data_IF_625686394350
#
_entry.id   IF_625686394350
#
_cell.length_a   1.000
_cell.length_b   1.000
_cell.length_c   1.000
_cell.angle_alpha   90.00
_cell.angle_beta   90.00
_cell.angle_gamma   90.00
#
_symmetry.space_group_name_H-M   'P 1'
#
loop_
_entity.id
_entity.type
_entity.pdbx_description
1 polymer ?
#
# COMPACT_ATOMS: atom_id res chain seq x y z
N UNK A 1 40.78 13.13 10.96
CA UNK A 1 38.85 12.73 11.21
C UNK A 1 38.87 11.71 10.34
N UNK A 2 39.32 9.91 10.48
CA UNK A 2 39.26 9.05 9.92
C UNK A 2 37.30 9.28 9.65
N UNK A 3 37.14 9.18 7.97
CA UNK A 3 35.74 9.06 8.09
C UNK A 3 35.02 7.75 7.62
N UNK A 4 33.95 7.45 8.17
CA UNK A 4 33.43 5.46 8.25
C UNK A 4 33.35 5.81 6.78
N UNK A 5 33.11 4.55 6.40
CA UNK A 5 32.72 4.05 5.35
C UNK A 5 30.91 4.71 4.99
N UNK A 6 30.46 4.39 3.98
CA UNK A 6 28.97 4.81 3.50
C UNK A 6 28.23 3.60 4.12
N UNK A 7 27.40 3.43 4.54
CA UNK A 7 26.88 2.38 5.18
C UNK A 7 25.15 1.97 4.12
N UNK A 8 25.18 3.38 3.29
CA UNK A 8 24.55 3.21 1.99
C UNK A 8 24.80 2.21 0.88
N UNK A 9 24.25 1.19 0.74
CA UNK A 9 24.54 0.15 -0.64
C UNK A 9 24.60 1.03 -1.65
N UNK A 10 25.80 0.50 -2.74
CA UNK A 10 25.67 1.25 -3.75
C UNK A 10 26.10 0.43 -5.20
N UNK A 11 24.20 0.07 -5.67
CA UNK A 11 24.51 -0.36 -6.95
C UNK A 11 23.07 -0.91 -6.94
N UNK A 12 22.35 -1.60 -6.85
CA UNK A 12 21.01 -1.95 -6.92
C UNK A 12 19.92 -1.35 -6.10
N UNK A 13 20.05 -0.92 -4.93
CA UNK A 13 18.56 -0.09 -4.37
C UNK A 13 18.55 1.32 -3.90
N UNK A 14 19.11 1.68 -5.39
CA UNK A 14 18.54 3.04 -5.34
C UNK A 14 17.59 2.93 -6.13
N UNK A 15 16.56 3.13 -5.17
CA UNK A 15 14.67 3.10 -5.80
C UNK A 15 14.19 3.36 -4.37
N UNK A 16 13.06 3.61 -4.78
CA UNK A 16 12.04 3.60 -3.41
C UNK A 16 11.49 1.78 -3.48
N UNK A 17 11.61 1.68 -1.85
CA UNK A 17 11.25 -0.05 -0.90
C UNK A 17 10.46 0.51 -0.77
N UNK A 18 9.14 -0.73 -0.74
CA UNK A 18 7.65 -0.58 0.39
C UNK A 18 7.96 -2.14 0.99
N UNK A 19 7.87 -1.41 2.35
CA UNK A 19 7.79 -2.74 3.67
C UNK A 19 6.32 -2.98 4.06
N UNK A 20 6.19 -3.88 4.19
CA UNK A 20 4.47 -4.11 4.51
C UNK A 20 4.71 -4.85 5.96
N UNK A 21 4.20 -4.71 7.01
CA UNK A 21 3.97 -4.71 8.81
C UNK A 21 2.38 -5.35 8.32
N UNK A 22 2.23 -7.03 8.64
CA UNK A 22 1.46 -7.20 8.60
C UNK A 22 0.84 -8.24 9.82
N UNK A 23 -0.47 -8.30 10.69
CA UNK A 23 -1.05 -8.81 11.60
C UNK A 23 -0.87 -10.40 11.08
N UNK A 24 -0.36 -11.06 11.52
CA UNK A 24 -0.69 -12.87 11.70
C UNK A 24 -1.73 -13.28 12.72
N UNK A 25 -2.37 -12.46 13.91
CA UNK A 25 -3.29 -12.80 14.52
C UNK A 25 -2.75 -12.70 16.30
N UNK A 26 -3.30 -13.50 17.40
CA UNK A 26 -3.20 -13.16 18.68
C UNK A 26 -1.68 -13.77 18.76
N UNK A 27 -1.88 -15.23 18.61
CA UNK A 27 -0.67 -16.11 18.85
C UNK A 27 0.75 -15.81 18.24
N UNK A 28 0.69 -14.73 16.63
CA UNK A 28 1.86 -14.99 16.02
C UNK A 28 2.44 -13.45 16.28
N UNK A 29 1.43 -12.41 16.60
CA UNK A 29 1.73 -11.00 16.73
C UNK A 29 2.30 -10.76 15.19
N UNK A 30 2.28 -9.44 15.09
CA UNK A 30 2.94 -8.48 13.53
C UNK A 30 4.12 -8.70 13.84
N UNK A 31 4.00 -8.69 11.82
CA UNK A 31 5.75 -9.05 11.35
C UNK A 31 6.30 -8.12 10.41
N UNK A 32 6.92 -7.90 9.77
CA UNK A 32 7.46 -7.34 8.63
C UNK A 32 7.10 -8.45 7.56
N UNK A 33 6.56 -8.37 6.31
CA UNK A 33 6.59 -9.61 5.58
C UNK A 33 7.90 -10.29 4.76
N UNK A 34 8.17 -10.82 4.62
CA UNK A 34 9.54 -11.27 3.91
C UNK A 34 9.03 -11.17 2.16
N UNK A 35 9.47 -10.40 1.66
CA UNK A 35 9.17 -9.84 0.31
C UNK A 35 10.75 -10.23 -0.74
N UNK A 36 10.96 -10.35 -1.81
CA UNK A 36 11.98 -10.76 -2.70
C UNK A 36 12.10 -8.97 -3.09
N UNK A 37 13.73 -8.79 -2.67
CA UNK A 37 13.91 -7.76 -3.31
C UNK A 37 13.43 -6.65 -4.37
N UNK A 38 13.16 -7.92 -5.88
CA UNK A 38 13.04 -6.93 -6.59
C UNK A 38 11.16 -6.91 -6.48
N UNK A 39 10.57 -7.25 -5.27
CA UNK A 39 9.51 -7.02 -5.46
C UNK A 39 8.45 -6.23 -4.45
N UNK A 40 9.48 -5.40 -4.01
CA UNK A 40 9.59 -4.09 -3.09
C UNK A 40 9.11 -2.88 -3.62
N UNK A 41 8.60 -2.72 -4.82
CA UNK A 41 8.27 -1.45 -5.68
C UNK A 41 6.80 -1.38 -5.48
N UNK A 42 5.96 -0.05 -5.94
CA UNK A 42 5.32 0.49 -5.49
C UNK A 42 3.78 -0.69 -6.03
N UNK A 43 4.50 -0.37 -7.30
CA UNK A 43 3.17 -1.40 -8.02
C UNK A 43 3.01 -2.56 -7.88
N UNK A 44 4.68 -3.45 -7.95
CA UNK A 44 4.05 -4.74 -7.13
C UNK A 44 3.61 -4.79 -5.66
N UNK A 45 3.39 -4.44 -4.78
CA UNK A 45 3.53 -4.57 -3.51
C UNK A 45 1.56 -4.25 -3.68
N UNK A 46 1.21 -2.72 -4.55
CA UNK A 46 -0.39 -2.33 -5.02
C UNK A 46 -1.27 -3.92 -5.38
N UNK A 47 -0.38 -4.65 -6.36
CA UNK A 47 -0.75 -5.95 -6.81
C UNK A 47 -0.90 -7.22 -6.15
N UNK A 48 -0.03 -7.14 -5.31
CA UNK A 48 0.34 -8.22 -4.27
C UNK A 48 -0.77 -8.20 -2.90
N UNK A 49 -1.00 -6.80 -2.47
CA UNK A 49 -2.22 -6.32 -1.49
C UNK A 49 -3.53 -6.83 -2.24
N UNK A 50 -3.78 -6.38 -3.62
CA UNK A 50 -5.02 -6.50 -4.68
C UNK A 50 -5.68 -8.19 -4.49
N UNK A 51 -4.45 -8.58 -4.74
CA UNK A 51 -4.55 -10.36 -4.97
C UNK A 51 -4.57 -11.21 -3.68
N UNK A 52 -4.30 -10.35 -2.64
CA UNK A 52 -4.47 -11.07 -1.37
C UNK A 52 -3.25 -12.07 -0.87
N UNK A 53 -1.91 -11.55 -1.04
CA UNK A 53 -0.57 -12.13 -0.73
C UNK A 53 -0.28 -11.58 0.54
N UNK A 54 -1.04 -10.29 1.01
CA UNK A 54 -1.16 -9.63 2.37
C UNK A 54 -2.86 -9.88 2.55
N UNK A 55 -3.24 -11.00 3.97
CA UNK A 55 -4.45 -10.99 4.75
C UNK A 55 -4.78 -9.56 5.20
N UNK A 56 -3.88 -9.14 6.39
CA UNK A 56 -3.93 -8.26 6.94
C UNK A 56 -3.34 -6.89 7.44
N UNK A 57 -2.47 -6.43 6.65
CA UNK A 57 -1.75 -5.11 6.52
C UNK A 57 -2.19 -3.96 7.13
N UNK A 58 -1.24 -3.99 7.92
CA UNK A 58 -1.29 -3.13 9.30
C UNK A 58 -0.68 -1.49 9.08
N UNK A 59 0.95 -1.49 8.59
CA UNK A 59 1.52 -0.37 8.08
C UNK A 59 2.12 -0.46 6.90
N UNK A 60 2.46 0.41 5.99
CA UNK A 60 3.55 0.26 4.82
C UNK A 60 4.17 1.58 4.92
N UNK A 61 5.68 0.90 5.31
CA UNK A 61 6.73 1.89 5.13
C UNK A 61 7.52 2.10 3.72
N UNK A 62 7.37 3.38 3.03
CA UNK A 62 8.22 3.63 2.07
C UNK A 62 9.85 4.18 2.66
N UNK A 63 10.86 3.61 1.97
CA UNK A 63 12.02 4.33 2.29
C UNK A 63 13.02 4.34 1.09
N UNK A 64 14.24 4.85 0.87
CA UNK A 64 15.03 4.95 -0.19
C UNK A 64 16.07 5.28 0.61
N UNK A 65 17.21 4.32 0.69
CA UNK A 65 18.45 4.15 1.47
C UNK A 65 19.37 4.97 0.78
N UNK A 66 19.72 5.16 -0.65
CA UNK A 66 20.50 6.50 -1.27
C UNK A 66 19.60 7.33 -0.79
N UNK A 67 18.60 7.87 -0.66
CA UNK A 67 18.58 9.13 -0.25
C UNK A 67 18.31 9.55 1.14
N UNK A 68 18.58 9.13 1.70
CA UNK A 68 18.37 8.75 2.97
C UNK A 68 17.24 9.08 4.06
N UNK A 69 16.11 8.62 3.33
CA UNK A 69 14.48 8.74 3.79
C UNK A 69 13.65 7.75 4.34
N UNK A 70 13.05 7.88 4.87
CA UNK A 70 11.83 6.79 5.16
C UNK A 70 10.77 7.70 5.46
N UNK A 71 9.82 6.98 5.34
CA UNK A 71 8.13 7.54 5.96
C UNK A 71 6.94 6.61 5.76
N UNK A 72 6.13 6.68 6.55
CA UNK A 72 4.60 6.39 7.07
C UNK A 72 3.87 6.41 5.10
N UNK A 73 3.61 5.14 4.61
CA UNK A 73 2.54 5.53 3.32
C UNK A 73 1.77 4.74 3.49
N UNK A 74 1.23 4.47 4.37
CA UNK A 74 0.01 3.41 4.50
C UNK A 74 -0.96 4.21 4.20
N UNK A 75 -1.48 5.96 4.19
CA UNK A 75 -2.61 6.42 3.47
C UNK A 75 -2.33 6.67 2.21
N UNK A 76 -1.08 6.46 1.61
CA UNK A 76 -0.85 6.99 0.16
C UNK A 76 -1.01 5.43 -0.45
N UNK A 77 -1.13 4.53 -0.21
CA UNK A 77 -1.31 2.82 -0.53
C UNK A 77 -2.76 2.81 -0.74
N UNK A 78 -3.36 2.98 0.72
CA UNK A 78 -4.57 3.20 0.70
C UNK A 78 -5.61 3.84 -0.13
N UNK A 79 -5.26 5.06 -0.54
CA UNK A 79 -5.86 6.06 -1.24
C UNK A 79 -6.09 5.04 -2.82
N UNK A 80 -4.44 4.74 -3.40
CA UNK A 80 -4.58 4.17 -4.57
C UNK A 80 -5.03 2.39 -4.67
N UNK A 81 -5.09 2.00 -3.34
CA UNK A 81 -5.88 0.51 -3.83
C UNK A 81 -7.47 0.71 -3.76
N UNK A 82 -8.01 1.68 -3.11
CA UNK A 82 -9.32 2.34 -3.36
C UNK A 82 -9.62 2.68 -4.30
N UNK A 83 -8.82 3.66 -4.87
CA UNK A 83 -9.07 3.91 -6.36
C UNK A 83 -9.06 2.95 -7.54
N UNK A 84 -8.22 1.89 -7.21
CA UNK A 84 -8.09 0.55 -8.20
C UNK A 84 -9.01 -0.70 -8.21
N UNK A 85 -9.77 -0.39 -6.95
CA UNK A 85 -10.78 -1.37 -6.99
C UNK A 85 -12.02 -0.56 -6.73
N UNK A 86 -12.50 0.49 -7.04
CA UNK A 86 -13.42 1.21 -7.86
C UNK A 86 -12.98 1.48 -9.34
N UNK A 87 -11.84 1.05 -9.99
CA UNK A 87 -12.20 0.60 -11.62
C UNK A 87 -12.02 -0.62 -11.71
N UNK A 88 -12.10 -1.33 -10.66
CA UNK A 88 -11.75 -2.90 -10.72
C UNK A 88 -13.36 -3.50 -10.70
N UNK A 89 -14.13 -4.31 -11.63
CA UNK A 89 -15.35 -5.09 -11.62
C UNK A 89 -14.93 -6.52 -10.47
N UNK A 90 -13.62 -6.53 -10.17
CA UNK A 90 -12.90 -7.87 -8.87
C UNK A 90 -13.99 -7.07 -7.81
N UNK A 91 -13.87 -8.29 -7.23
CA UNK A 91 -14.55 -8.49 -5.66
C UNK A 91 -13.33 -8.58 -4.40
N UNK A 92 -12.92 -7.48 -3.75
CA UNK A 92 -11.73 -7.10 -3.14
C UNK A 92 -12.57 -8.46 -1.86
N UNK A 93 -11.25 -8.59 -0.73
CA UNK A 93 -11.82 -9.29 0.51
C UNK A 93 -11.89 -8.70 1.46
N UNK A 94 -12.67 -8.65 2.48
CA UNK A 94 -13.48 -7.89 3.51
C UNK A 94 -11.69 -7.75 4.00
N UNK A 95 -11.24 -8.08 4.84
CA UNK A 95 -9.57 -7.69 5.16
C UNK A 95 -9.45 -6.61 4.37
N UNK A 96 -9.36 -6.32 2.89
CA UNK A 96 -8.81 -5.43 2.21
C UNK A 96 -9.58 -4.06 2.35
N UNK A 97 -10.72 -4.30 2.54
CA UNK A 97 -11.76 -3.36 2.38
C UNK A 97 -12.01 -2.41 3.33
N UNK A 98 -11.87 -3.19 4.63
CA UNK A 98 -11.19 -2.95 6.16
C UNK A 98 -9.89 -1.98 6.08
N UNK A 99 -9.36 -2.08 5.62
CA UNK A 99 -7.78 -1.53 5.57
C UNK A 99 -7.93 -0.33 4.78
N UNK A 100 -8.52 -0.54 3.64
CA UNK A 100 -9.12 0.50 3.17
C UNK A 100 -9.65 1.93 3.74
N UNK A 101 -10.91 1.48 4.21
CA UNK A 101 -11.97 2.13 4.90
C UNK A 101 -11.18 2.94 6.46
N UNK A 102 -9.95 1.87 7.23
CA UNK A 102 -9.58 2.80 7.91
C UNK A 102 -8.41 3.33 7.56
N UNK A 103 -7.75 3.57 6.37
CA UNK A 103 -6.51 4.12 5.85
C UNK A 103 -6.38 5.13 5.19
N UNK A 104 -7.22 5.32 3.68
CA UNK A 104 -7.47 5.80 3.13
C UNK A 104 -8.05 7.03 3.48
N UNK A 105 -7.25 8.57 3.28
CA UNK A 105 -7.71 10.19 3.21
C UNK A 105 -8.27 10.71 2.57
N UNK A 106 -8.51 10.20 1.34
CA UNK A 106 -9.27 10.61 0.03
C UNK A 106 -10.95 9.82 0.43
N UNK A 107 -11.49 10.46 0.59
CA UNK A 107 -13.11 10.15 0.20
C UNK A 107 -13.44 9.66 -0.88
N UNK A 108 -13.31 8.38 -1.22
CA UNK A 108 -13.83 7.63 -1.92
C UNK A 108 -15.76 7.80 -1.96
N UNK A 109 -16.08 8.87 -2.01
CA UNK A 109 -17.83 8.91 -2.59
C UNK A 109 -17.85 8.34 -3.68
N UNK A 110 -18.76 7.60 -2.98
CA UNK A 110 -19.08 6.46 -4.41
C UNK A 110 -20.07 7.48 -4.94
N UNK A 111 -19.56 7.92 -6.03
CA UNK A 111 -20.50 8.09 -6.99
C UNK A 111 -22.11 8.11 -7.11
N UNK A 112 -22.84 7.96 -6.64
CA UNK A 112 -24.11 8.09 -6.65
C UNK A 112 -24.50 8.44 -7.86
N UNK A 113 -24.56 7.43 -9.01
CA UNK A 113 -25.38 7.84 -9.85
C UNK A 113 -26.81 9.33 -9.83
N UNK A 114 -26.43 10.18 -10.27
CA UNK A 114 -27.56 11.54 -10.19
C UNK A 114 -28.90 10.80 -11.31
N UNK A 115 -29.76 10.82 -10.34
CA UNK A 115 -31.20 10.18 -10.89
C UNK A 115 -31.07 11.81 -12.11
N UNK A 116 -31.26 11.45 -12.98
CA UNK A 116 -31.47 11.60 -14.52
C UNK A 116 -32.78 12.36 -14.49
N UNK A 117 -33.10 13.47 -13.77
CA UNK A 117 -34.58 14.06 -13.78
C UNK A 117 -35.19 14.08 -15.24
N UNK A 118 -36.09 13.50 -15.48
CA UNK A 118 -36.80 12.76 -16.53
C UNK A 118 -37.13 14.35 -17.37
N UNK A 119 -36.80 14.49 -18.46
CA UNK A 119 -37.10 15.30 -19.73
C UNK A 119 -38.95 15.07 -19.72
N UNK A 120 -39.47 15.89 -18.88
CA UNK A 120 -40.89 16.19 -19.50
C UNK A 120 -41.07 16.87 -20.55
N UNK A 121 -42.13 16.23 -21.36
CA UNK A 121 -42.63 16.74 -22.39
C UNK A 121 -44.03 16.27 -22.77
#
# INVERSE_FOLDING_TARGET
>A
MRSSPSIVPADRLDRDIYLVLEDFGAGAGCAWRETDEADTDLETVLQDILSGQYAYPLRIVRFNSIEGWSRDATSDLADALAERAANSDAQISPALQDFINANATRRFDLQLALPLRGAAR
#
